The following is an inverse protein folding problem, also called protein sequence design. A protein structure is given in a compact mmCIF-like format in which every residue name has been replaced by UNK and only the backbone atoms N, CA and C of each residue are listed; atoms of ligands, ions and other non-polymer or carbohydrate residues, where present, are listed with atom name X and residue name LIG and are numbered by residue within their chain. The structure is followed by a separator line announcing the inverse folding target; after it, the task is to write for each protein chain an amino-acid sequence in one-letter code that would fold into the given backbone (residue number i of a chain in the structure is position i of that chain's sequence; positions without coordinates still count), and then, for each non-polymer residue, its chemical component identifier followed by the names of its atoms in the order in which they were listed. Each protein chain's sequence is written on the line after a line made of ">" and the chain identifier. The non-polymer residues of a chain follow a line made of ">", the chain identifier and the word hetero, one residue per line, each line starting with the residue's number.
data_IF_670711799842
#
_entry.id   IF_670711799842
#
_cell.length_a   1.000
_cell.length_b   1.000
_cell.length_c   1.000
_cell.angle_alpha   90.00
_cell.angle_beta   90.00
_cell.angle_gamma   90.00
#
_symmetry.space_group_name_H-M   'P 1'
#
loop_
_entity.id
_entity.type
_entity.pdbx_description
1 polymer ?
#
# COMPACT_ATOMS: atom_id res chain seq x y z
N UNK A 1 9.37 -10.71 8.88
CA UNK A 1 9.21 -9.21 7.85
C UNK A 1 8.87 -9.89 6.43
N UNK A 2 7.34 -9.30 5.54
CA UNK A 2 6.41 -9.95 4.62
C UNK A 2 6.71 -8.85 3.53
N UNK A 3 7.00 -9.24 2.46
CA UNK A 3 6.70 -8.69 0.92
C UNK A 3 5.47 -9.02 0.29
N UNK A 4 4.90 -7.53 -0.37
CA UNK A 4 3.86 -7.26 -0.62
C UNK A 4 3.95 -6.82 -1.78
N UNK A 5 3.03 -6.58 -2.93
CA UNK A 5 3.10 -6.52 -4.47
C UNK A 5 1.78 -5.83 -4.60
N UNK A 6 1.47 -4.67 -4.75
CA UNK A 6 0.10 -3.78 -5.49
C UNK A 6 0.48 -3.79 -7.07
N UNK A 7 -0.75 -4.57 -7.53
CA UNK A 7 -0.51 -4.38 -9.18
C UNK A 7 -1.64 -3.95 -9.93
N UNK A 8 -2.84 -3.21 -9.08
CA UNK A 8 -3.67 -2.58 -9.72
C UNK A 8 -4.53 -2.75 -8.20
N UNK A 9 -5.67 -1.22 -8.57
CA UNK A 9 -6.47 -0.43 -8.01
C UNK A 9 -7.83 -0.71 -8.50
N UNK A 10 -9.23 -1.56 -7.83
CA UNK A 10 -10.05 -0.98 -8.61
C UNK A 10 -10.72 -0.24 -7.57
N UNK A 11 -11.43 0.91 -8.32
CA UNK A 11 -12.56 1.77 -7.59
C UNK A 11 -13.73 0.90 -7.23
N UNK A 12 -14.13 1.41 -5.87
CA UNK A 12 -15.37 1.05 -5.31
C UNK A 12 -16.15 2.30 -5.54
N UNK A 13 -16.98 2.94 -6.43
CA UNK A 13 -17.69 4.13 -6.53
C UNK A 13 -16.40 5.60 -5.89
N UNK A 14 -16.26 6.12 -7.60
CA UNK A 14 -15.00 7.33 -6.76
C UNK A 14 -15.59 8.28 -6.19
N UNK A 15 -16.54 8.27 -5.48
CA UNK A 15 -17.21 9.16 -4.31
C UNK A 15 -16.54 9.07 -2.62
N UNK A 16 -15.52 7.37 -2.62
CA UNK A 16 -15.70 7.35 -1.40
C UNK A 16 -14.08 6.07 -1.18
N UNK A 17 -13.00 7.55 -1.43
CA UNK A 17 -11.68 6.89 -1.93
C UNK A 17 -11.62 6.29 -0.73
N UNK A 18 -11.86 5.88 0.52
CA UNK A 18 -11.80 5.24 1.60
C UNK A 18 -11.95 3.58 1.54
N UNK A 19 -12.80 3.15 -0.05
CA UNK A 19 -13.39 1.93 0.04
C UNK A 19 -12.82 1.33 -1.39
N UNK A 20 -11.07 1.78 -1.28
CA UNK A 20 -10.38 1.12 -2.56
C UNK A 20 -10.03 0.20 -2.19
N UNK A 21 -10.09 -1.14 -2.98
CA UNK A 21 -9.63 -1.92 -3.12
C UNK A 21 -8.07 -2.30 -4.00
N UNK A 22 -7.29 -3.16 -3.42
CA UNK A 22 -6.09 -3.20 -4.28
C UNK A 22 -4.98 -4.75 -4.73
N UNK A 23 -5.65 -4.79 -5.82
CA UNK A 23 -4.94 -6.34 -5.92
C UNK A 23 -3.82 -6.60 -5.78
N UNK A 24 -3.59 -7.49 -4.78
CA UNK A 24 -2.20 -7.50 -4.00
C UNK A 24 -1.53 -9.05 -4.55
N UNK A 25 -0.24 -9.42 -4.22
CA UNK A 25 0.42 -10.45 -4.61
C UNK A 25 1.24 -10.60 -3.12
N UNK A 26 1.82 -11.53 -2.51
CA UNK A 26 2.52 -11.85 -1.68
C UNK A 26 3.75 -12.75 -1.98
N UNK A 27 4.81 -12.54 -1.51
CA UNK A 27 6.35 -12.57 -1.36
C UNK A 27 6.38 -14.75 -0.21
N UNK A 28 5.99 -15.69 -1.07
CA UNK A 28 5.87 -17.10 -0.47
C UNK A 28 7.02 -17.51 -0.89
N UNK A 29 7.61 -18.68 0.20
CA UNK A 29 8.47 -20.03 -0.35
C UNK A 29 7.34 -21.16 -0.73
N UNK A 30 7.26 -21.52 -2.12
CA UNK A 30 6.41 -22.99 -1.86
C UNK A 30 7.84 -23.88 -2.78
N UNK A 31 7.84 -24.81 -2.82
CA UNK A 31 8.20 -26.28 -2.76
C UNK A 31 9.89 -25.54 -2.63
N UNK A 32 10.23 -24.96 -1.72
CA UNK A 32 11.37 -24.26 -1.66
C UNK A 32 12.16 -23.48 -2.71
N UNK A 33 11.06 -22.65 -3.46
CA UNK A 33 11.43 -21.83 -4.34
C UNK A 33 10.42 -20.21 -3.76
N UNK A 34 10.67 -18.87 -4.10
CA UNK A 34 10.22 -17.85 -4.42
C UNK A 34 9.27 -17.48 -4.85
N UNK A 35 8.23 -17.72 -4.53
CA UNK A 35 6.82 -16.93 -5.71
C UNK A 35 6.26 -16.35 -5.63
N UNK A 36 5.67 -15.08 -5.90
CA UNK A 36 4.76 -14.25 -5.63
C UNK A 36 3.08 -14.80 -6.10
N UNK A 37 2.58 -15.26 -4.89
CA UNK A 37 1.42 -15.33 -5.28
C UNK A 37 0.26 -14.53 -4.71
N UNK A 38 -0.68 -14.65 -5.86
CA UNK A 38 -2.03 -13.38 -5.62
C UNK A 38 -2.72 -13.91 -4.27
N UNK A 39 -3.09 -12.66 -3.01
CA UNK A 39 -3.67 -12.84 -1.82
C UNK A 39 -5.09 -12.98 -2.01
N UNK A 40 -5.45 -12.02 -3.64
CA UNK A 40 -6.53 -11.45 -3.72
C UNK A 40 -6.75 -10.19 -3.29
N UNK A 41 -7.90 -9.24 -3.55
CA UNK A 41 -7.86 -7.86 -3.27
C UNK A 41 -8.00 -7.42 -1.82
N UNK A 42 -7.12 -6.35 -1.41
CA UNK A 42 -7.06 -6.09 -0.09
C UNK A 42 -7.17 -4.70 0.04
N UNK A 43 -7.66 -4.14 1.52
CA UNK A 43 -8.30 -2.62 1.40
C UNK A 43 -7.12 -2.27 1.93
N UNK A 44 -7.08 -0.45 2.13
CA UNK A 44 -6.21 0.57 2.72
C UNK A 44 -5.86 -0.05 3.76
N UNK A 45 -7.26 -0.13 4.97
CA UNK A 45 -6.77 -1.15 5.76
C UNK A 45 -5.90 -2.41 6.08
N UNK A 46 -5.95 -3.40 5.32
CA UNK A 46 -4.56 -4.51 5.13
C UNK A 46 -3.70 -3.42 4.68
N UNK A 47 -3.22 -2.84 4.15
CA UNK A 47 -2.29 -2.05 3.70
C UNK A 47 -1.36 -1.75 4.46
N UNK A 48 -2.53 -0.72 5.44
CA UNK A 48 -2.12 0.19 6.47
C UNK A 48 -1.36 -1.04 7.63
N UNK A 49 -1.96 -1.59 7.74
CA UNK A 49 -1.64 -2.92 8.81
C UNK A 49 -0.43 -3.00 8.80
N UNK A 50 -0.10 -3.86 7.89
CA UNK A 50 1.43 -4.40 7.13
C UNK A 50 2.36 -3.23 6.98
N UNK A 51 2.29 -2.25 6.66
CA UNK A 51 2.99 -1.06 6.52
C UNK A 51 3.53 -0.91 8.40
N UNK A 52 2.58 -0.89 9.14
CA UNK A 52 2.62 -0.17 10.47
C UNK A 52 3.45 -1.83 10.99
N UNK A 53 2.86 -2.77 10.32
CA UNK A 53 3.86 -3.87 11.12
C UNK A 53 5.65 -4.30 10.53
N UNK A 54 5.94 -3.30 9.62
CA UNK A 54 7.26 -2.80 9.18
C UNK A 54 7.21 -4.11 8.06
N UNK A 55 6.49 -4.35 7.53
CA UNK A 55 6.23 -5.25 6.43
C UNK A 55 6.82 -3.81 4.84
N UNK A 56 7.36 -4.62 4.23
CA UNK A 56 7.97 -4.16 2.75
C UNK A 56 6.47 -4.13 1.45
N UNK A 57 5.95 -3.27 1.25
CA UNK A 57 4.78 -2.93 0.16
C UNK A 57 5.18 -2.27 -0.39
N UNK A 58 5.27 -2.53 -2.14
CA UNK A 58 5.48 -1.49 -2.82
C UNK A 58 4.61 -2.07 -4.00
N UNK A 59 4.65 -1.28 -5.16
CA UNK A 59 3.96 -1.25 -6.50
C UNK A 59 4.48 -2.71 -7.29
N UNK A 60 3.63 -2.82 -7.87
CA UNK A 60 4.26 -4.25 -8.89
C UNK A 60 3.48 -4.44 -10.14
N UNK A 61 4.38 -5.46 -11.27
CA UNK A 61 3.75 -5.72 -12.41
C UNK A 61 3.77 -6.90 -12.67
N UNK A 62 2.77 -7.58 -12.95
CA UNK A 62 2.72 -9.15 -13.57
C UNK A 62 3.00 -9.16 -14.88
N UNK A 63 4.03 -9.92 -15.59
CA UNK A 63 4.10 -9.68 -17.09
C UNK A 63 4.86 -11.43 -17.33
N UNK A 64 3.38 -12.49 -17.94
CA UNK A 64 3.90 -13.76 -17.72
C UNK A 64 3.79 -14.53 -15.94
N UNK A 65 4.37 -15.17 -16.28
CA UNK A 65 4.87 -15.27 -14.76
C UNK A 65 5.80 -14.62 -13.76
N UNK A 66 6.02 -13.60 -14.35
CA UNK A 66 7.07 -12.71 -13.46
C UNK A 66 6.26 -11.45 -12.93
N UNK A 67 7.07 -10.99 -12.07
CA UNK A 67 6.71 -10.04 -11.22
C UNK A 67 8.16 -8.75 -11.04
N UNK A 68 7.46 -7.77 -11.92
CA UNK A 68 8.83 -6.91 -11.87
C UNK A 68 7.73 -5.74 -10.78
N UNK A 69 9.19 -5.89 -10.16
CA UNK A 69 9.22 -4.54 -8.70
C UNK A 69 9.12 -2.90 -9.10
N UNK A 70 8.08 -2.19 -8.59
CA UNK A 70 7.90 -0.70 -8.38
C UNK A 70 8.37 -0.11 -7.31
N UNK A 71 8.14 1.21 -6.77
CA UNK A 71 7.87 1.72 -5.86
C UNK A 71 7.63 1.65 -4.43
N UNK A 72 8.36 2.16 -3.54
CA UNK A 72 7.69 2.13 -2.33
C UNK A 72 6.02 2.18 -1.63
N UNK A 73 5.27 1.49 -1.23
CA UNK A 73 4.15 2.14 -1.34
C UNK A 73 4.23 2.95 0.14
N UNK A 74 3.65 3.95 0.58
CA UNK A 74 3.53 5.14 1.55
C UNK A 74 2.17 5.56 1.75
N UNK A 75 1.78 5.51 3.26
CA UNK A 75 0.78 5.87 3.99
C UNK A 75 0.60 7.51 4.43
N UNK A 76 0.09 8.58 3.42
CA UNK A 76 0.02 9.68 3.88
C UNK A 76 -1.35 10.06 4.82
N UNK A 77 -1.32 10.49 5.91
CA UNK A 77 -2.37 11.03 6.87
C UNK A 77 -2.51 12.78 6.20
N UNK A 78 -3.42 13.53 5.63
CA UNK A 78 -3.41 14.87 5.58
C UNK A 78 -4.87 15.10 5.90
N UNK A 79 -4.27 16.60 6.95
CA UNK A 79 -5.42 17.18 7.70
C UNK A 79 -5.86 17.98 6.51
N UNK A 80 -6.92 18.22 6.29
CA UNK A 80 -7.53 19.11 4.84
C UNK A 80 -7.87 20.25 5.47
N UNK A 81 -8.33 20.65 6.31
CA UNK A 81 -8.47 21.94 7.35
C UNK A 81 -8.80 21.91 8.69
N UNK A 82 -7.75 22.22 9.75
CA UNK A 82 -8.03 22.08 11.27
C UNK A 82 -9.01 23.03 11.65
N UNK A 83 -9.25 24.17 11.04
CA UNK A 83 -10.10 25.57 11.66
C UNK A 83 -9.46 26.27 12.53
N UNK A 84 -8.02 26.01 12.52
CA UNK A 84 -6.85 26.97 12.78
C UNK A 84 -6.24 27.53 11.98
N UNK A 85 -5.45 28.14 12.11
CA UNK A 85 -4.70 29.42 11.21
C UNK A 85 -3.36 28.77 12.04
N UNK A 86 -2.78 28.37 12.32
CA UNK A 86 -1.13 27.89 12.86
C UNK A 86 -0.40 29.31 12.42
N UNK A 87 0.23 29.87 13.21
CA UNK A 87 1.28 30.16 12.69
C UNK A 87 2.40 29.81 12.15
N UNK A 88 3.12 30.65 11.30
CA UNK A 88 4.51 29.93 10.96
C UNK A 88 5.60 29.03 11.66
N UNK A 89 5.06 30.28 13.11
CA UNK A 89 6.47 29.78 13.80
C UNK A 89 6.03 28.60 14.70
N UNK A 90 4.75 27.62 15.13
CA UNK A 90 4.23 26.66 15.49
C UNK A 90 3.87 25.82 14.77
N UNK A 91 4.76 25.36 13.87
CA UNK A 91 5.52 23.98 13.20
C UNK A 91 6.30 23.69 13.79
N UNK A 92 6.20 22.48 14.19
CA UNK A 92 7.45 21.75 14.70
C UNK A 92 8.55 21.76 13.82
N UNK A 93 9.96 22.47 14.40
CA UNK A 93 11.06 22.39 12.99
C UNK A 93 11.43 21.23 13.03
N UNK A 94 11.69 20.59 11.62
CA UNK A 94 12.00 18.78 11.72
C UNK A 94 13.70 19.00 12.23
#
# INVERSE_FOLDING_TARGET
>A
MGKYRIVGARPKDASKDLNAQFKVYEHQIRDGKPVWAPIGWKTIYDISAWLAAGNQVHTGKVEGTTMHHGDAVELELRIAHNGTNYKLGDMPAA
#
